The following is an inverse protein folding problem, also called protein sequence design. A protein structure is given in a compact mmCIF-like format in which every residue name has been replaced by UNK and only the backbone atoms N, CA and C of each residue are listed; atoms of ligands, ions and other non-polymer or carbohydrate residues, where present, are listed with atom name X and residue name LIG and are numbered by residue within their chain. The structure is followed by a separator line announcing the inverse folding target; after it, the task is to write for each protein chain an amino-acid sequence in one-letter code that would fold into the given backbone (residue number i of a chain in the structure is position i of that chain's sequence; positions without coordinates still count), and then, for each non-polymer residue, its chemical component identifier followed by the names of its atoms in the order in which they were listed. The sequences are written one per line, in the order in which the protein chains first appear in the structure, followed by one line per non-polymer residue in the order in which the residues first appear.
data_IF_739301845032
#
_entry.id   IF_739301845032
#
_cell.length_a   1.000
_cell.length_b   1.000
_cell.length_c   1.000
_cell.angle_alpha   90.00
_cell.angle_beta   90.00
_cell.angle_gamma   90.00
#
_symmetry.space_group_name_H-M   'P 1'
#
loop_
_entity.id
_entity.type
_entity.pdbx_description
1 polymer ?
#
# COMPACT_ATOMS: atom_id res chain seq x y z
N UNK A 1 36.39 10.76 8.30
CA UNK A 1 35.91 9.04 7.86
C UNK A 1 34.68 8.90 8.67
N UNK A 2 35.14 8.71 10.11
CA UNK A 2 33.57 8.59 10.77
C UNK A 2 31.87 9.07 11.33
N UNK A 3 32.71 10.89 11.40
CA UNK A 3 31.11 11.66 11.01
C UNK A 3 30.71 11.66 9.46
N UNK A 4 30.67 10.77 8.63
CA UNK A 4 29.88 10.68 7.29
C UNK A 4 29.00 9.50 7.08
N UNK A 5 29.26 8.82 8.26
CA UNK A 5 28.41 7.92 8.08
C UNK A 5 27.50 7.95 8.99
N UNK A 6 27.79 8.30 10.24
CA UNK A 6 26.27 8.88 11.19
C UNK A 6 25.80 10.42 10.87
N UNK A 7 25.88 10.54 9.91
CA UNK A 7 25.00 11.51 8.93
C UNK A 7 24.22 11.06 8.01
N UNK A 8 25.08 9.85 6.88
CA UNK A 8 24.19 9.07 6.19
C UNK A 8 22.88 8.51 6.83
N UNK A 9 23.66 8.00 8.13
CA UNK A 9 22.51 7.35 8.57
C UNK A 9 21.50 7.89 9.21
N UNK A 10 21.32 9.07 9.62
CA UNK A 10 19.97 10.02 9.90
C UNK A 10 19.31 10.15 8.81
N UNK A 11 20.03 10.46 7.35
CA UNK A 11 19.20 10.59 6.43
C UNK A 11 18.37 9.65 5.95
N UNK A 12 19.20 8.32 5.69
CA UNK A 12 18.25 7.48 5.57
C UNK A 12 17.34 6.50 6.54
N UNK A 13 17.23 7.01 7.70
CA UNK A 13 16.16 6.60 8.95
C UNK A 13 14.99 7.36 8.56
N UNK A 14 15.60 8.80 8.41
CA UNK A 14 14.00 9.99 7.99
C UNK A 14 13.51 9.51 6.69
N UNK A 15 14.64 9.07 5.76
CA UNK A 15 13.40 8.76 4.36
C UNK A 15 12.86 7.17 4.95
N UNK A 16 13.17 6.52 5.32
CA UNK A 16 12.60 5.33 5.59
C UNK A 16 11.72 5.59 6.45
N UNK A 17 11.36 6.14 7.44
CA UNK A 17 10.67 6.27 8.62
C UNK A 17 9.49 6.94 7.84
N UNK A 18 9.64 8.02 6.82
CA UNK A 18 8.71 8.71 6.46
C UNK A 18 8.25 7.79 5.25
N UNK A 19 8.38 7.42 4.52
CA UNK A 19 8.19 5.90 3.39
C UNK A 19 7.28 5.36 4.11
N UNK A 20 7.77 4.82 5.20
CA UNK A 20 6.97 3.83 6.04
C UNK A 20 5.57 4.35 6.80
N UNK A 21 5.74 5.57 7.20
CA UNK A 21 4.28 6.17 8.14
C UNK A 21 3.67 6.84 6.88
N UNK A 22 4.28 7.70 5.68
CA UNK A 22 3.20 7.59 4.85
C UNK A 22 2.34 6.59 3.81
N UNK A 23 2.95 5.72 4.00
CA UNK A 23 2.54 4.41 3.27
C UNK A 23 1.87 3.64 4.10
N UNK A 24 1.92 3.42 5.68
CA UNK A 24 1.01 2.83 6.44
C UNK A 24 -0.06 3.88 6.51
N UNK A 25 -0.07 5.37 6.39
CA UNK A 25 -1.82 6.30 6.36
C UNK A 25 -1.98 5.75 5.06
N UNK A 26 -1.05 5.69 4.09
CA UNK A 26 -2.15 5.53 2.54
C UNK A 26 -2.69 4.35 2.42
N UNK A 27 -2.67 3.42 3.39
CA UNK A 27 -3.14 1.87 2.90
C UNK A 27 -4.48 1.55 3.16
N UNK A 28 -5.24 2.00 3.82
CA UNK A 28 -6.46 2.31 3.89
C UNK A 28 -7.22 2.48 2.93
N UNK A 29 -7.11 4.42 2.67
CA UNK A 29 -8.02 4.79 1.41
C UNK A 29 -7.48 3.51 0.20
N UNK A 30 -6.09 3.69 0.15
CA UNK A 30 -5.69 2.93 -0.93
C UNK A 30 -6.74 1.19 -1.24
N UNK A 31 -6.82 0.20 0.01
CA UNK A 31 -8.09 -0.69 -0.25
C UNK A 31 -9.09 -0.15 -0.33
N UNK A 32 -9.75 1.17 0.06
CA UNK A 32 -11.03 1.49 -0.33
C UNK A 32 -11.17 1.72 -1.65
N UNK A 33 -10.37 2.47 -2.08
CA UNK A 33 -10.29 2.74 -3.80
C UNK A 33 -10.14 1.24 -4.18
N UNK A 34 -9.32 0.46 -4.45
CA UNK A 34 -8.85 -0.62 -5.17
C UNK A 34 -10.31 -1.73 -4.70
N UNK A 35 -10.73 -1.84 -4.01
CA UNK A 35 -11.50 -2.97 -3.82
C UNK A 35 -13.00 -2.17 -3.51
N UNK A 36 -13.31 -0.98 -3.51
CA UNK A 36 -14.63 -0.70 -3.85
C UNK A 36 -14.72 -0.86 -2.20
N UNK A 37 -14.22 -1.48 -1.41
CA UNK A 37 -14.61 -1.84 0.25
C UNK A 37 -15.18 -0.37 1.03
N UNK A 38 -15.20 0.66 0.65
CA UNK A 38 -15.41 1.83 1.95
C UNK A 38 -14.54 2.04 2.85
N UNK A 39 -13.14 1.71 3.05
CA UNK A 39 -12.09 1.99 3.90
C UNK A 39 -11.77 2.83 3.49
N UNK A 40 -11.90 3.66 4.60
CA UNK A 40 -11.26 5.21 4.51
C UNK A 40 -10.38 5.30 5.61
N UNK A 41 -9.51 6.98 5.80
CA UNK A 41 -8.62 7.19 6.70
C UNK A 41 -9.85 6.66 8.33
N UNK A 42 -9.10 6.23 9.28
CA UNK A 42 -9.59 6.03 10.88
C UNK A 42 -10.28 7.58 11.52
N UNK A 43 -9.89 8.65 11.03
CA UNK A 43 -10.77 9.64 11.28
C UNK A 43 -12.36 10.31 10.12
N UNK A 44 -12.09 9.27 9.01
CA UNK A 44 -12.98 9.65 8.02
C UNK A 44 -14.77 8.35 8.01
N UNK A 45 -14.61 7.79 9.51
CA UNK A 45 -15.49 6.32 9.46
C UNK A 45 -15.43 5.35 9.13
N UNK A 46 -13.84 5.19 8.89
CA UNK A 46 -13.56 4.10 8.61
C UNK A 46 -14.56 2.77 9.12
N UNK A 47 -14.81 2.67 10.32
CA UNK A 47 -15.53 1.45 10.97
C UNK A 47 -16.76 1.46 10.40
N UNK A 48 -17.25 2.81 10.18
CA UNK A 48 -18.78 2.66 9.89
C UNK A 48 -18.98 1.86 8.58
N UNK A 49 -18.34 2.99 7.75
CA UNK A 49 -18.61 2.78 5.77
C UNK A 49 -17.67 1.43 5.28
N UNK A 50 -16.97 0.69 5.85
CA UNK A 50 -16.07 -0.41 5.51
C UNK A 50 -17.01 -1.87 5.62
N UNK A 51 -16.63 -2.19 4.57
CA UNK A 51 -17.55 -3.53 4.00
C UNK A 51 -17.00 -4.78 5.06
N UNK A 52 -15.62 -4.62 5.16
CA UNK A 52 -15.24 -5.60 6.36
C UNK A 52 -16.56 -5.63 7.90
N UNK A 53 -16.34 -4.51 8.46
CA UNK A 53 -17.44 -4.30 9.61
C UNK A 53 -18.65 -4.78 9.53
N UNK A 54 -19.14 -4.33 8.43
CA UNK A 54 -20.52 -4.95 7.94
C UNK A 54 -21.00 -6.34 8.25
N UNK A 55 -22.22 -6.84 8.86
CA UNK A 55 -22.17 -8.10 8.85
C UNK A 55 -22.92 -8.55 8.06
N UNK A 56 -23.82 -8.10 7.43
CA UNK A 56 -24.99 -8.37 5.83
C UNK A 56 -23.95 -8.27 4.64
N UNK A 57 -22.62 -7.94 4.49
CA UNK A 57 -21.90 -8.01 3.42
C UNK A 57 -21.38 -9.11 3.17
N UNK A 58 -22.14 -9.72 2.24
CA UNK A 58 -21.69 -11.45 1.25
C UNK A 58 -19.95 -11.39 1.23
N UNK A 59 -19.69 -10.23 0.07
CA UNK A 59 -18.51 -10.12 -0.10
C UNK A 59 -17.11 -9.22 0.59
N UNK A 60 -16.66 -9.69 1.58
CA UNK A 60 -15.46 -8.98 2.70
C UNK A 60 -14.30 -8.36 1.40
N UNK A 61 -13.68 -7.46 1.67
CA UNK A 61 -12.47 -6.60 1.51
C UNK A 61 -11.63 -8.02 1.01
N UNK A 62 -10.61 -8.18 -0.12
CA UNK A 62 -9.76 -9.37 0.13
C UNK A 62 -8.67 -9.64 0.69
N UNK A 63 -8.11 -8.07 1.03
CA UNK A 63 -7.06 -8.00 1.97
C UNK A 63 -7.55 -7.79 3.53
N UNK A 64 -8.69 -7.79 3.55
CA UNK A 64 -8.78 -7.61 5.18
C UNK A 64 -9.59 -8.73 5.94
N UNK A 65 -9.48 -9.60 4.90
CA UNK A 65 -10.27 -11.31 4.69
C UNK A 65 -9.43 -12.21 5.29
N UNK A 66 -7.93 -12.11 4.84
CA UNK A 66 -7.14 -13.06 4.65
C UNK A 66 -5.92 -12.32 5.22
N UNK A 67 -5.17 -12.46 5.86
CA UNK A 67 -4.43 -12.36 6.66
C UNK A 67 -3.25 -12.77 6.19
N UNK A 68 -2.85 -13.11 5.24
CA UNK A 68 -1.87 -13.88 3.83
C UNK A 68 -1.97 -12.18 2.95
N UNK A 69 -3.10 -12.19 2.56
CA UNK A 69 -3.08 -11.29 1.38
C UNK A 69 -3.04 -9.97 1.90
N UNK A 70 -3.71 -9.66 3.01
CA UNK A 70 -3.43 -8.52 3.70
C UNK A 70 -2.30 -8.16 4.18
N UNK A 71 -1.51 -8.68 5.56
CA UNK A 71 -0.27 -8.69 5.91
C UNK A 71 0.82 -9.02 5.14
N UNK A 72 0.80 -9.83 4.35
CA UNK A 72 1.69 -10.02 3.26
C UNK A 72 2.04 -8.92 1.92
N UNK A 73 1.00 -8.71 1.32
CA UNK A 73 0.88 -7.88 0.64
C UNK A 73 1.66 -6.25 1.06
N UNK A 74 1.26 -5.64 2.17
CA UNK A 74 1.26 -4.50 2.78
C UNK A 74 3.18 -4.89 3.14
N UNK A 75 3.49 -5.95 4.10
CA UNK A 75 4.66 -5.93 4.48
C UNK A 75 5.67 -6.26 3.21
N UNK A 76 5.10 -6.66 1.94
CA UNK A 76 6.10 -6.92 1.34
C UNK A 76 6.44 -5.19 0.15
N UNK A 77 5.28 -4.62 0.31
CA UNK A 77 4.80 -3.21 -0.67
C UNK A 77 6.00 -2.44 0.20
N UNK A 78 5.74 -2.66 1.95
CA UNK A 78 6.71 -1.51 2.47
C UNK A 78 8.29 -1.80 2.62
N UNK A 79 8.50 -3.17 2.72
CA UNK A 79 9.96 -3.85 2.77
C UNK A 79 10.50 -3.54 0.95
N UNK A 80 10.17 -3.33 0.09
CA UNK A 80 10.01 -3.02 -1.07
C UNK A 80 10.40 -1.62 -1.43
N UNK A 81 9.63 -0.65 -1.08
CA UNK A 81 9.56 1.10 -0.76
C UNK A 81 10.86 1.31 0.19
N UNK A 82 11.13 0.96 1.00
CA UNK A 82 12.43 1.29 2.08
C UNK A 82 13.43 0.35 1.20
N UNK A 83 13.49 -0.38 0.45
CA UNK A 83 14.62 -0.88 0.02
C UNK A 83 15.04 0.02 -1.25
N UNK A 84 13.63 0.64 -2.00
CA UNK A 84 14.18 1.85 -2.85
C UNK A 84 14.44 3.06 -2.96
N UNK A 85 13.76 3.48 -1.50
CA UNK A 85 14.06 4.52 -1.08
C UNK A 85 15.72 4.54 -0.59
N UNK A 86 15.67 3.70 0.07
CA UNK A 86 17.63 3.42 0.35
C UNK A 86 18.32 3.02 -0.65
N UNK A 87 18.14 2.78 -1.87
CA UNK A 87 18.72 2.87 -3.13
C UNK A 87 18.89 3.13 -3.94
N UNK A 88 17.77 4.83 -4.02
CA UNK A 88 17.73 5.56 -4.80
C UNK A 88 19.03 7.04 -4.80
N UNK A 89 19.46 7.01 -6.24
CA UNK A 89 21.13 7.80 -6.40
C UNK A 89 20.24 9.44 -4.98
N UNK A 90 21.58 9.40 -4.45
CA UNK A 90 21.38 11.02 -3.86
C UNK A 90 21.55 11.95 -4.76
N UNK A 91 20.80 12.89 -4.70
CA UNK A 91 20.57 14.32 -5.45
C UNK A 91 21.65 15.67 -4.99
N UNK A 92 22.50 16.22 -5.60
CA UNK A 92 22.94 17.27 -5.10
C UNK A 92 22.77 18.35 -4.13
N UNK A 93 21.24 18.68 -3.86
CA UNK A 93 21.08 19.32 -2.82
C UNK A 93 19.99 18.35 -1.94
N UNK A 94 20.40 18.27 -0.25
CA UNK A 94 20.08 17.52 0.67
C UNK A 94 18.53 17.22 0.94
N UNK A 95 17.73 18.59 0.97
CA UNK A 95 16.15 18.41 1.02
C UNK A 95 15.53 17.75 0.04
N UNK A 96 16.20 17.90 -1.66
CA UNK A 96 15.58 17.75 -2.83
C UNK A 96 15.88 16.30 -3.06
N UNK A 97 16.92 15.60 -1.83
CA UNK A 97 17.48 13.99 -1.94
C UNK A 97 16.62 13.94 -0.83
N UNK A 98 16.46 13.99 -0.31
CA UNK A 98 14.90 13.45 0.63
C UNK A 98 13.90 13.22 -0.16
N UNK A 99 12.90 14.45 -0.69
CA UNK A 99 12.00 14.15 -1.46
C UNK A 99 12.08 13.26 -2.28
N UNK A 100 12.87 12.93 -2.77
CA UNK A 100 12.89 12.43 -4.57
C UNK A 100 12.98 10.87 -4.20
N UNK A 101 13.87 10.51 -2.90
CA UNK A 101 13.96 9.40 -2.60
C UNK A 101 12.27 8.49 -2.10
N UNK A 102 11.96 9.33 -0.81
CA UNK A 102 10.81 9.44 -0.14
C UNK A 102 9.57 8.92 -1.71
N UNK A 103 9.73 9.95 -2.33
CA UNK A 103 8.43 9.70 -3.57
C UNK A 103 8.82 8.25 -4.74
N UNK A 104 10.17 8.05 -4.64
CA UNK A 104 10.69 6.83 -5.08
C UNK A 104 10.32 5.41 -4.64
N UNK A 105 10.41 5.56 -3.19
CA UNK A 105 10.12 4.30 -2.58
C UNK A 105 8.22 4.20 -2.41
N UNK A 106 7.61 5.69 -2.10
CA UNK A 106 6.39 5.78 -2.55
C UNK A 106 5.81 4.74 -3.85
N UNK A 107 6.35 5.93 -5.23
CA UNK A 107 5.88 4.85 -5.89
C UNK A 107 5.94 3.42 -6.13
N UNK A 108 7.31 2.76 -5.99
CA UNK A 108 7.15 1.56 -5.62
C UNK A 108 6.47 0.58 -4.62
N UNK A 109 5.60 1.41 -3.82
CA UNK A 109 4.80 0.98 -2.45
C UNK A 109 3.82 0.86 -3.99
N UNK A 110 3.17 1.85 -4.11
CA UNK A 110 1.76 1.74 -4.61
C UNK A 110 1.40 0.66 -5.68
N UNK A 111 2.69 0.60 -6.71
CA UNK A 111 3.00 -0.44 -7.75
C UNK A 111 2.73 -1.75 -6.87
N UNK A 112 3.70 -1.79 -6.34
CA UNK A 112 3.33 -3.45 -5.56
C UNK A 112 2.15 -3.56 -4.91
N UNK A 113 1.79 -2.77 -4.20
CA UNK A 113 0.06 -2.60 -3.50
C UNK A 113 -0.61 -2.77 -4.16
N UNK A 114 -0.70 -2.69 -5.46
CA UNK A 114 -1.82 -3.05 -6.30
C UNK A 114 -1.19 -4.03 -7.49
N UNK A 115 -0.25 -4.41 -7.79
CA UNK A 115 -0.21 -5.63 -7.89
C UNK A 115 -0.40 -6.66 -7.23
N UNK A 116 -0.11 -6.67 -6.12
CA UNK A 116 -0.37 -8.38 -4.59
C UNK A 116 -1.86 -8.09 -4.36
N UNK A 117 -2.57 -6.80 -4.31
CA UNK A 117 -3.95 -6.46 -4.54
C UNK A 117 -4.64 -6.86 -5.35
N UNK A 118 -4.18 -7.12 -6.77
CA UNK A 118 -4.87 -7.19 -8.09
C UNK A 118 -4.98 -9.34 -8.02
N UNK A 119 -3.62 -9.84 -7.33
CA UNK A 119 -3.85 -11.01 -7.25
C UNK A 119 -4.78 -11.87 -6.01
N UNK A 120 -4.58 -10.89 -5.26
CA UNK A 120 -5.54 -10.84 -3.47
C UNK A 120 -7.28 -11.22 -4.35
N UNK A 121 -7.23 -10.06 -5.09
CA UNK A 121 -9.12 -10.02 -5.70
C UNK A 121 -8.76 -11.10 -6.88
N UNK A 122 -7.93 -11.69 -7.59
CA UNK A 122 -8.12 -12.70 -8.46
C UNK A 122 -8.82 -14.18 -7.78
N UNK A 123 -7.39 -14.32 -6.73
CA UNK A 123 -7.55 -15.39 -5.53
C UNK A 123 -8.61 -15.69 -5.09
N UNK A 124 -9.05 -14.92 -4.57
CA UNK A 124 -10.91 -14.87 -4.07
C UNK A 124 -11.99 -14.04 -4.85
N UNK A 125 -12.18 -14.37 -5.77
CA UNK A 125 -12.92 -14.13 -7.16
C UNK A 125 -13.67 -12.99 -6.61
N UNK A 126 -13.16 -11.81 -5.72
CA UNK A 126 -13.69 -11.09 -5.46
C UNK A 126 -14.56 -10.13 -6.42
N UNK A 127 -15.92 -10.34 -6.45
CA UNK A 127 -16.97 -9.27 -8.16
C UNK A 127 -16.50 -7.87 -8.57
N UNK A 128 -16.04 -7.06 -7.38
CA UNK A 128 -15.84 -6.03 -7.86
C UNK A 128 -14.26 -5.66 -8.98
N UNK A 129 -13.14 -6.63 -8.70
CA UNK A 129 -12.08 -6.62 -9.04
C UNK A 129 -11.23 -5.40 -8.59
N UNK A 130 -10.51 -4.67 -9.19
CA UNK A 130 -9.49 -3.11 -8.81
C UNK A 130 -10.45 -2.52 -9.38
N UNK A 131 -10.64 -1.47 -8.86
CA UNK A 131 -10.90 0.21 -9.18
C UNK A 131 -11.92 -0.15 -9.98
N UNK A 132 -12.83 -0.96 -9.51
CA UNK A 132 -14.17 -0.76 -10.55
C UNK A 132 -13.86 -1.88 -12.38
N UNK A 133 -13.02 -1.33 -12.44
CA UNK A 133 -12.14 -1.87 -14.21
C UNK A 133 -12.69 -3.05 -14.16
N UNK A 134 -12.49 -4.17 -13.57
CA UNK A 134 -12.72 -5.21 -13.97
C UNK A 134 -13.69 -5.56 -13.07
N UNK A 135 -15.00 -5.61 -13.03
CA UNK A 135 -16.28 -6.75 -12.42
C UNK A 135 -15.75 -7.85 -13.43
N UNK A 136 -15.20 -8.67 -12.81
CA UNK A 136 -14.90 -10.31 -13.28
C UNK A 136 -16.61 -10.75 -13.25
N UNK A 137 -17.21 -10.09 -14.48
CA UNK A 137 -18.08 -10.65 -14.82
C UNK A 137 -18.11 -12.81 -14.99
N UNK A 138 -18.14 -13.00 -13.79
CA UNK A 138 -18.80 -14.39 -13.91
C UNK A 138 -19.95 -14.40 -15.28
N UNK A 139 -19.40 -14.39 -15.93
CA UNK A 139 -20.16 -14.57 -17.66
C UNK A 139 -19.00 -15.95 -18.19
N UNK A 140 -18.80 -16.92 -17.54
CA UNK A 140 -17.88 -18.23 -18.30
C UNK A 140 -18.29 -19.22 -16.73
N UNK A 141 -19.64 -19.67 -17.94
CA UNK A 141 -20.29 -21.20 -17.32
C UNK A 141 -21.63 -20.44 -16.17
N UNK A 142 -22.74 -20.61 -16.38
CA UNK A 142 -23.88 -21.06 -16.95
C UNK A 142 -24.61 -20.74 -17.94
#
# INVERSE_FOLDING_TARGET
MFHWLAAYDKVAAIVVSLTVLIGAIIITPLCGLLFQCHCDWPWQRFYFDCNYFQPEVTHKCPWCTSDLAGLGSIGMALILAMLAALFSKPDMFAAKAIISRVMFGLTIFMLIATISGALAAYSQDYPHGIGGLYTIKVLMND
#
